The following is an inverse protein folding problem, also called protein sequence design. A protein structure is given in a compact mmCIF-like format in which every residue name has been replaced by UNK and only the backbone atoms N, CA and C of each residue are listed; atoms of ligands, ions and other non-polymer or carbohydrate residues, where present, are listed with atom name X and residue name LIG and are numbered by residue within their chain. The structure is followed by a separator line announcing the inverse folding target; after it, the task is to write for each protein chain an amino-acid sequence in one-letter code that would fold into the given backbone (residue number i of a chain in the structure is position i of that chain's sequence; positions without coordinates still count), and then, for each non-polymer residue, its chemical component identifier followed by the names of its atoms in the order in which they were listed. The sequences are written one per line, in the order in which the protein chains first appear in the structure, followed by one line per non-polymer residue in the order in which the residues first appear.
data_IF_523306054123
#
_entry.id   IF_523306054123
#
_cell.length_a   1.000
_cell.length_b   1.000
_cell.length_c   1.000
_cell.angle_alpha   90.00
_cell.angle_beta   90.00
_cell.angle_gamma   90.00
#
_symmetry.space_group_name_H-M   'P 1'
#
loop_
_entity.id
_entity.type
_entity.pdbx_description
1 polymer ?
#
# COMPACT_ATOMS: atom_id res chain seq x y z
N UNK A 1 3.03 5.34 -1.68
CA UNK A 1 4.01 4.90 -0.84
C UNK A 1 3.82 3.40 0.25
N UNK A 2 2.65 3.28 -0.01
CA UNK A 2 2.75 1.65 0.72
C UNK A 2 3.59 0.40 0.30
N UNK A 3 4.22 0.63 -0.88
CA UNK A 3 5.33 0.04 -1.57
C UNK A 3 6.66 0.77 -0.38
N UNK A 4 6.84 1.76 -0.43
CA UNK A 4 8.31 2.32 0.10
C UNK A 4 8.10 1.77 2.04
N UNK A 5 6.86 1.38 2.64
CA UNK A 5 6.51 1.46 3.72
C UNK A 5 7.12 0.09 3.84
N UNK A 6 6.45 -0.88 3.05
CA UNK A 6 6.57 -2.51 3.32
C UNK A 6 8.13 -2.78 2.99
N UNK A 7 8.88 -1.76 2.04
CA UNK A 7 10.49 -1.94 1.71
C UNK A 7 11.22 -1.89 2.91
N UNK A 8 11.26 -0.62 3.38
CA UNK A 8 11.64 -0.50 4.87
C UNK A 8 11.01 -1.55 6.09
N UNK A 9 9.90 -2.27 6.06
CA UNK A 9 9.90 -3.17 7.31
C UNK A 9 10.05 -4.60 6.73
N UNK A 10 11.07 -4.92 5.73
CA UNK A 10 11.58 -6.31 5.21
C UNK A 10 13.15 -6.09 6.14
N UNK A 11 13.04 -7.42 6.37
CA UNK A 11 13.98 -7.78 6.92
C UNK A 11 14.90 -8.91 6.69
N UNK A 12 16.67 -9.30 6.62
CA UNK A 12 17.12 -10.61 6.38
C UNK A 12 16.39 -11.87 6.64
N UNK A 13 15.29 -11.78 7.79
CA UNK A 13 14.80 -12.76 7.96
C UNK A 13 14.23 -13.85 6.95
N UNK A 14 14.41 -15.26 6.39
CA UNK A 14 13.20 -15.93 5.75
C UNK A 14 12.40 -16.53 6.76
N UNK A 15 11.13 -15.48 6.95
CA UNK A 15 9.86 -15.76 7.28
C UNK A 15 8.66 -15.35 6.56
N UNK A 16 7.44 -16.03 7.31
CA UNK A 16 6.43 -15.76 6.78
C UNK A 16 6.05 -14.14 6.66
N UNK A 17 5.77 -13.59 7.83
CA UNK A 17 6.09 -11.77 7.31
C UNK A 17 6.70 -11.23 6.63
N UNK A 18 7.87 -11.51 6.28
CA UNK A 18 8.86 -10.96 5.37
C UNK A 18 8.78 -11.93 3.73
N UNK A 19 7.68 -12.67 3.52
CA UNK A 19 6.79 -12.87 2.56
C UNK A 19 5.75 -12.63 2.08
N UNK A 20 5.06 -12.14 3.05
CA UNK A 20 3.71 -11.45 2.90
C UNK A 20 3.95 -10.10 2.70
N UNK A 21 4.89 -9.56 3.46
CA UNK A 21 5.64 -7.75 3.06
C UNK A 21 6.17 -7.75 1.63
N UNK A 22 7.36 -8.68 1.60
CA UNK A 22 7.33 -8.46 -0.24
C UNK A 22 6.00 -9.10 -1.03
N UNK A 23 5.08 -9.91 -0.56
CA UNK A 23 4.14 -10.19 -1.53
C UNK A 23 3.28 -8.71 -1.77
N UNK A 24 3.33 -8.03 -0.59
CA UNK A 24 1.94 -6.77 -0.72
C UNK A 24 2.95 -5.60 -1.23
N UNK A 25 4.40 -4.98 -1.05
CA UNK A 25 5.04 -4.30 -1.83
C UNK A 25 5.07 -4.48 -3.22
N UNK A 26 5.60 -5.72 -3.68
CA UNK A 26 5.19 -6.21 -5.52
C UNK A 26 3.73 -5.86 -6.21
N UNK A 27 2.73 -5.96 -5.06
CA UNK A 27 1.46 -5.10 -5.64
C UNK A 27 1.36 -4.07 -5.38
N UNK A 28 1.77 -3.53 -4.48
CA UNK A 28 2.08 -1.65 -4.54
C UNK A 28 2.54 -1.30 -5.67
N UNK A 29 3.46 -1.53 -6.12
CA UNK A 29 3.95 -1.35 -7.18
C UNK A 29 3.40 -1.36 -8.53
N UNK A 30 2.37 -2.67 -8.52
CA UNK A 30 1.60 -2.79 -9.76
C UNK A 30 0.20 -2.07 -9.57
N UNK A 31 -0.57 -1.03 -8.34
CA UNK A 31 -1.21 0.04 -8.01
C UNK A 31 -0.71 1.59 -8.21
N UNK A 32 0.57 1.48 -7.96
CA UNK A 32 1.24 2.36 -8.49
C UNK A 32 1.41 3.15 -10.02
N UNK A 33 1.84 1.57 -10.96
CA UNK A 33 1.97 1.90 -12.13
C UNK A 33 0.53 1.81 -12.64
N UNK A 34 -0.52 0.86 -12.36
CA UNK A 34 -1.97 1.18 -12.90
C UNK A 34 -2.05 2.81 -12.62
N UNK A 35 -1.85 3.67 -11.53
CA UNK A 35 -2.73 5.30 -11.47
C UNK A 35 -1.65 6.00 -12.19
N UNK A 36 -0.02 5.67 -12.36
CA UNK A 36 0.76 6.57 -12.92
C UNK A 36 0.51 6.48 -14.58
N UNK A 37 -0.29 5.13 -15.53
CA UNK A 37 -0.13 4.77 -16.49
C UNK A 37 -1.70 6.01 -16.78
N UNK A 38 -2.62 6.03 -15.88
CA UNK A 38 -3.54 6.94 -16.03
C UNK A 38 -3.61 8.50 -16.27
N UNK A 39 -2.81 9.02 -15.13
CA UNK A 39 -2.35 9.99 -14.65
C UNK A 39 -1.87 10.52 -15.95
N UNK A 40 -0.69 10.17 -16.79
CA UNK A 40 0.00 10.26 -17.56
C UNK A 40 -0.84 10.51 -18.87
N UNK A 41 -1.66 9.54 -19.11
CA UNK A 41 -2.75 9.95 -19.87
C UNK A 41 -3.87 11.01 -20.07
N UNK A 42 -3.75 11.41 -18.99
CA UNK A 42 -4.25 13.17 -18.45
C UNK A 42 -3.78 14.07 -18.48
N UNK A 43 -1.87 13.59 -19.18
CA UNK A 43 -1.38 15.10 -18.71
C UNK A 43 -0.34 15.24 -17.94
N UNK A 44 -0.28 14.80 -16.49
CA UNK A 44 0.03 14.93 -15.60
C UNK A 44 1.79 14.66 -15.84
N UNK A 45 2.48 15.47 -15.15
CA UNK A 45 3.78 15.61 -15.05
C UNK A 45 4.56 15.34 -13.52
N UNK A 46 5.25 14.24 -13.68
CA UNK A 46 6.26 14.04 -12.34
C UNK A 46 6.65 15.77 -11.60
N UNK A 47 6.13 15.42 -10.32
CA UNK A 47 6.51 16.81 -9.45
C UNK A 47 7.58 16.23 -8.61
N UNK A 48 8.41 17.54 -8.59
CA UNK A 48 9.61 17.79 -7.93
C UNK A 48 9.39 17.27 -6.10
N UNK A 49 8.10 17.51 -6.26
CA UNK A 49 8.31 17.05 -4.42
C UNK A 49 8.24 15.53 -4.62
N UNK A 50 8.13 14.87 -5.14
CA UNK A 50 7.79 13.44 -5.22
C UNK A 50 8.53 13.19 -3.79
N UNK A 51 10.25 13.34 -3.89
CA UNK A 51 10.77 12.72 -2.51
C UNK A 51 10.45 13.18 -1.15
N UNK A 52 9.36 14.12 -1.15
CA UNK A 52 8.60 13.73 0.00
C UNK A 52 7.74 12.63 0.66
N UNK A 53 7.35 12.13 -0.31
CA UNK A 53 6.28 11.01 0.10
C UNK A 53 7.24 9.84 0.10
N UNK A 54 8.53 9.71 -0.46
CA UNK A 54 9.51 8.51 -0.07
C UNK A 54 9.99 8.63 1.36
N UNK A 55 10.27 10.08 1.85
CA UNK A 55 10.79 10.63 3.45
C UNK A 55 9.34 9.85 4.45
N UNK A 56 8.58 9.90 4.01
CA UNK A 56 7.34 9.73 4.99
C UNK A 56 6.54 8.04 4.46
N UNK A 57 7.17 7.67 3.74
CA UNK A 57 7.06 6.28 3.47
C UNK A 57 8.24 5.08 4.27
N UNK A 58 9.11 5.83 4.08
CA UNK A 58 10.62 5.61 5.65
C UNK A 58 10.54 5.61 6.26
N UNK A 59 10.28 6.67 6.95
CA UNK A 59 9.40 6.95 8.28
C UNK A 59 8.44 5.95 8.88
N UNK A 60 7.29 5.88 8.38
CA UNK A 60 6.55 4.68 8.91
C UNK A 60 7.14 3.36 8.63
N UNK A 61 7.93 3.17 7.63
CA UNK A 61 8.29 1.63 7.54
C UNK A 61 9.30 1.77 8.35
N UNK A 62 10.43 2.46 8.59
CA UNK A 62 11.41 2.09 9.42
C UNK A 62 11.47 2.21 11.00
N UNK A 63 10.20 3.07 11.19
CA UNK A 63 9.90 3.22 12.89
C UNK A 63 8.76 1.95 12.70
N UNK A 64 8.03 1.80 12.53
CA UNK A 64 7.24 0.57 12.68
C UNK A 64 7.68 -1.08 12.79
N UNK A 65 8.75 -1.29 12.19
CA UNK A 65 9.64 -2.17 12.21
C UNK A 65 10.59 -1.91 13.28
N UNK A 66 11.35 -0.67 13.76
CA UNK A 66 12.33 -1.05 14.72
C UNK A 66 11.22 -1.64 16.23
N UNK A 67 9.71 -0.97 16.28
CA UNK A 67 8.51 -1.31 17.12
C UNK A 67 8.35 -2.42 17.39
N UNK A 68 9.08 -3.48 16.32
CA UNK A 68 8.67 -4.67 16.26
C UNK A 68 7.59 -4.84 15.49
N UNK A 69 7.09 -6.81 14.84
CA UNK A 69 6.21 -6.90 14.14
C UNK A 69 5.12 -6.49 14.32
N UNK A 70 4.21 -6.25 15.88
CA UNK A 70 3.35 -6.27 15.94
C UNK A 70 3.01 -4.30 15.43
N UNK A 71 3.92 -3.77 15.72
CA UNK A 71 3.89 -2.57 15.08
C UNK A 71 4.00 -2.28 13.31
N UNK A 72 4.78 -3.25 13.07
CA UNK A 72 4.92 -3.75 11.42
C UNK A 72 3.63 -3.64 10.70
N UNK A 73 2.82 -4.86 11.75
CA UNK A 73 1.61 -5.22 11.22
C UNK A 73 0.46 -4.12 11.36
N UNK A 74 0.00 -3.25 12.58
CA UNK A 74 -0.77 -2.86 12.91
C UNK A 74 -0.42 -1.41 12.17
N UNK A 75 0.93 -0.61 11.10
CA UNK A 75 0.97 0.15 10.50
C UNK A 75 0.80 -0.42 9.27
N UNK A 76 0.77 -1.40 8.77
CA UNK A 76 0.47 -2.31 7.25
C UNK A 76 -1.59 -2.12 7.41
N UNK A 77 -2.44 -2.49 8.33
CA UNK A 77 -2.95 -2.49 8.63
C UNK A 77 -4.16 -1.18 8.31
N UNK A 78 -3.27 -0.14 8.82
CA UNK A 78 -3.54 1.46 9.36
C UNK A 78 -3.64 2.37 7.54
N UNK A 79 -2.08 1.53 6.56
CA UNK A 79 -2.34 2.22 5.47
C UNK A 79 -2.83 1.79 4.32
N UNK A 80 -3.13 0.31 4.52
CA UNK A 80 -4.39 -0.47 3.64
C UNK A 80 -5.60 0.08 4.20
N UNK A 81 -6.39 0.31 5.36
CA UNK A 81 -7.31 1.13 5.55
C UNK A 81 -7.31 2.07 4.87
N UNK A 82 -6.49 3.35 4.80
CA UNK A 82 -6.86 4.65 4.24
C UNK A 82 -6.82 4.83 2.37
N UNK A 83 -6.17 3.47 2.48
CA UNK A 83 -6.25 2.73 0.98
C UNK A 83 -7.68 2.80 0.44
N UNK A 84 -8.15 2.13 1.01
CA UNK A 84 -9.55 1.74 0.99
C UNK A 84 -10.37 2.42 0.99
N UNK A 85 -10.29 3.69 2.32
CA UNK A 85 -11.37 4.84 2.04
C UNK A 85 -11.16 6.04 1.27
N UNK A 86 -9.60 5.63 0.58
CA UNK A 86 -9.72 6.81 -0.55
C UNK A 86 -9.94 5.89 -1.75
N UNK A 87 -9.86 4.87 -2.31
CA UNK A 87 -10.40 4.30 -3.62
C UNK A 87 -12.14 4.80 -3.24
N UNK A 88 -12.95 4.31 -2.22
CA UNK A 88 -14.16 4.37 -2.05
C UNK A 88 -14.37 5.46 -2.74
N UNK A 89 -14.17 6.70 -1.90
CA UNK A 89 -14.22 8.43 -2.15
C UNK A 89 -14.03 8.26 -3.65
N UNK A 90 -12.80 8.24 -4.08
CA UNK A 90 -12.44 7.88 -5.99
C UNK A 90 -13.62 7.44 -6.68
N UNK A 91 -14.15 6.11 -6.48
CA UNK A 91 -15.26 5.64 -6.90
C UNK A 91 -16.82 6.34 -6.69
N UNK A 92 -16.85 6.95 -5.62
CA UNK A 92 -17.98 7.76 -5.45
C UNK A 92 -18.16 9.06 -6.22
N UNK A 93 -17.01 9.71 -6.54
CA UNK A 93 -16.93 11.20 -6.16
C UNK A 93 -16.47 11.52 -7.80
N UNK A 94 -16.45 10.69 -8.82
CA UNK A 94 -15.71 10.85 -9.97
C UNK A 94 -16.69 10.05 -10.81
N UNK A 95 -16.92 10.61 -12.18
CA UNK A 95 -16.89 9.33 -13.29
C UNK A 95 -16.18 8.64 -14.18
N UNK A 96 -16.23 7.64 -13.65
CA UNK A 96 -14.86 6.68 -14.78
C UNK A 96 -15.03 6.10 -15.79
N UNK A 97 -14.79 6.25 -16.77
CA UNK A 97 -14.72 5.07 -17.82
C UNK A 97 -14.46 3.66 -17.08
N UNK A 98 -15.70 2.80 -17.76
CA UNK A 98 -15.26 1.28 -17.93
C UNK A 98 -14.23 0.12 -16.76
N UNK A 99 -13.06 1.22 -17.45
CA UNK A 99 -11.75 -0.26 -17.95
C UNK A 99 -11.13 0.63 -16.44
N UNK A 100 -11.17 1.89 -16.44
CA UNK A 100 -10.65 2.36 -14.86
C UNK A 100 -11.00 2.31 -13.80
N UNK A 101 -12.93 2.02 -13.77
CA UNK A 101 -13.38 1.83 -12.91
C UNK A 101 -12.83 0.69 -12.31
N UNK A 102 -12.93 -0.62 -13.31
CA UNK A 102 -12.83 -1.81 -12.82
C UNK A 102 -10.91 -2.00 -11.80
N UNK A 103 -10.43 -1.37 -12.72
CA UNK A 103 -8.68 -1.13 -11.84
C UNK A 103 -8.72 -0.49 -10.76
N UNK A 104 -9.84 0.86 -10.26
CA UNK A 104 -10.28 1.23 -8.91
C UNK A 104 -10.67 0.41 -7.83
N UNK A 105 -11.54 -0.45 -8.67
CA UNK A 105 -12.14 -1.51 -7.73
C UNK A 105 -11.18 -2.89 -7.25
N UNK A 106 -10.45 -3.37 -8.30
CA UNK A 106 -9.15 -4.01 -7.86
C UNK A 106 -8.87 -3.57 -7.53
N UNK A 107 -8.21 -2.81 -7.29
CA UNK A 107 -6.62 -2.14 -6.53
C UNK A 107 -7.15 -2.22 -5.16
N UNK A 108 -8.63 -1.65 -4.48
CA UNK A 108 -9.21 -1.75 -3.79
C UNK A 108 -9.92 -2.87 -2.79
N UNK A 109 -10.02 -4.33 -3.55
CA UNK A 109 -10.21 -5.25 -3.26
C UNK A 109 -8.92 -6.11 -2.65
N UNK A 110 -7.99 -5.87 -3.57
CA UNK A 110 -6.44 -5.64 -3.28
C UNK A 110 -6.11 -5.40 -1.84
N UNK A 111 -6.25 -4.13 -1.50
CA UNK A 111 -5.99 -3.56 -0.09
C UNK A 111 -6.68 -4.23 0.99
N UNK A 112 -7.80 -4.39 0.92
CA UNK A 112 -8.86 -5.29 1.85
C UNK A 112 -8.83 -6.85 2.18
N UNK A 113 -7.53 -7.15 1.09
CA UNK A 113 -7.49 -8.76 1.25
C UNK A 113 -5.60 -8.71 1.65
N UNK A 114 -4.73 -7.42 2.15
CA UNK A 114 -3.91 -7.29 2.79
C UNK A 114 -4.28 -6.50 3.65
N UNK A 115 -5.41 -6.10 4.56
CA UNK A 115 -6.24 -5.87 5.44
C UNK A 115 -5.90 -7.18 6.58
N UNK A 116 -7.14 -8.11 6.12
CA UNK A 116 -7.40 -9.58 6.29
C UNK A 116 -6.28 -10.15 6.78
N UNK A 117 -5.19 -10.29 6.13
CA UNK A 117 -4.07 -10.99 6.15
C UNK A 117 -3.14 -10.54 7.25
N UNK A 118 -2.93 -9.14 7.06
CA UNK A 118 -2.58 -8.49 8.33
C UNK A 118 -3.25 -8.67 9.70
N UNK A 119 -4.28 -8.70 9.84
CA UNK A 119 -5.26 -8.81 11.09
C UNK A 119 -5.03 -10.49 11.59
N UNK A 120 -5.11 -11.90 10.43
CA UNK A 120 -4.44 -12.58 11.18
C UNK A 120 -3.19 -13.10 11.42
N UNK A 121 -2.17 -12.87 10.48
CA UNK A 121 -0.65 -12.56 11.26
C UNK A 121 -0.80 -11.75 12.38
N UNK A 122 -1.63 -10.84 12.84
CA UNK A 122 -0.99 -10.12 14.16
C UNK A 122 -2.02 -11.16 15.09
N UNK A 123 -3.09 -11.88 14.79
CA UNK A 123 -4.13 -12.46 16.21
C UNK A 123 -2.84 -13.73 16.19
N UNK A 124 -2.07 -14.40 15.41
CA UNK A 124 -1.38 -15.14 15.78
C UNK A 124 0.25 -14.79 16.69
N UNK A 125 0.35 -13.58 16.49
CA UNK A 125 1.70 -12.98 17.76
C UNK A 125 1.15 -12.86 18.94
N UNK A 126 -0.15 -12.93 19.39
CA UNK A 126 -0.91 -12.76 20.70
C UNK A 126 -0.72 -13.87 21.52
#
# INVERSE_FOLDING_TARGET
MAQTIYRFQITGKNCELNRQLIAAMCNEMTHFQDFQVKLYEYGFKPSIIRWAYWCVGFSFGFFSRLFGKKATLKMGIWVEAKAVHHYAELLKTIDWDEDTRKVIEKDQADEDGHINKWKKLLKELQ
#
